data_IF_374515561892
#
_entry.id   IF_374515561892
#
_cell.length_a   1.000
_cell.length_b   1.000
_cell.length_c   1.000
_cell.angle_alpha   90.00
_cell.angle_beta   90.00
_cell.angle_gamma   90.00
#
_symmetry.space_group_name_H-M   'P 1'
#
loop_
_entity.id
_entity.type
_entity.pdbx_description
1 polymer ?
#
# COMPACT_ATOMS: atom_id res chain seq x y z
N UNK A 1 12.93 5.94 6.97
CA UNK A 1 11.83 5.36 5.98
C UNK A 1 11.75 4.03 6.37
N UNK A 2 10.88 3.42 7.30
CA UNK A 2 10.55 2.38 7.74
C UNK A 2 10.24 1.65 6.55
N UNK A 3 9.52 -0.13 7.37
CA UNK A 3 8.91 -1.45 5.86
C UNK A 3 7.83 -0.88 5.75
N UNK A 4 6.60 -0.32 7.28
CA UNK A 4 5.68 0.20 6.70
C UNK A 4 5.35 1.41 5.98
N UNK A 5 5.90 2.58 5.73
CA UNK A 5 6.22 3.43 5.39
C UNK A 5 6.18 3.54 3.57
N UNK A 6 7.32 2.05 3.14
CA UNK A 6 7.52 1.97 2.35
C UNK A 6 6.32 1.05 1.56
N UNK A 7 5.74 0.47 2.25
CA UNK A 7 4.62 -0.20 2.00
C UNK A 7 3.20 0.47 1.84
N UNK A 8 2.95 1.56 2.38
CA UNK A 8 2.16 2.76 2.10
C UNK A 8 2.36 3.43 1.12
N UNK A 9 3.55 4.04 1.03
CA UNK A 9 3.97 4.81 -0.63
C UNK A 9 3.48 4.01 -1.75
N UNK A 10 3.89 2.57 -1.96
CA UNK A 10 3.74 1.78 -2.74
C UNK A 10 2.26 1.04 -3.17
N UNK A 11 1.59 1.34 -1.85
CA UNK A 11 -0.15 1.08 -1.90
C UNK A 11 -0.55 2.31 -2.44
N UNK A 12 0.06 3.12 -2.29
CA UNK A 12 -0.87 4.89 -2.71
C UNK A 12 -0.64 5.31 -4.46
N UNK A 13 1.37 5.03 -4.64
CA UNK A 13 1.65 5.54 -5.92
C UNK A 13 1.72 3.94 -6.54
N UNK A 14 1.58 2.71 -6.28
CA UNK A 14 1.60 2.11 -6.95
C UNK A 14 3.14 1.64 -8.02
N UNK A 15 3.91 2.20 -7.25
CA UNK A 15 5.62 1.77 -7.27
C UNK A 15 5.99 0.85 -6.35
N UNK A 16 6.16 0.29 -6.19
CA UNK A 16 6.63 -0.85 -5.94
C UNK A 16 8.25 -0.58 -4.50
N UNK A 17 8.34 -0.31 -3.14
CA UNK A 17 9.33 0.26 -2.80
C UNK A 17 9.51 -1.04 -1.77
N UNK A 18 10.48 -1.57 -1.09
CA UNK A 18 11.15 -2.90 -0.55
C UNK A 18 10.86 -4.30 -0.66
N UNK A 19 9.94 -4.80 0.03
CA UNK A 19 9.94 -6.51 -0.34
C UNK A 19 7.99 -5.92 -0.14
N UNK A 20 7.37 -7.34 -1.59
CA UNK A 20 5.86 -7.00 -1.80
C UNK A 20 5.39 -8.08 -0.91
N UNK A 21 5.87 -8.52 0.43
CA UNK A 21 5.31 -9.52 1.37
C UNK A 21 4.57 -8.16 2.38
N UNK A 22 5.35 -7.25 2.71
CA UNK A 22 5.24 -5.67 3.26
C UNK A 22 4.26 -4.79 2.58
N UNK A 23 3.92 -4.67 1.56
CA UNK A 23 2.86 -4.24 0.66
C UNK A 23 1.96 -5.47 0.96
N UNK A 24 1.81 -6.83 0.54
CA UNK A 24 0.76 -7.54 0.84
C UNK A 24 -0.02 -7.62 2.24
N UNK A 25 0.90 -7.54 3.43
CA UNK A 25 0.50 -7.64 4.70
C UNK A 25 -0.39 -6.53 5.07
N UNK A 26 0.32 -5.09 4.14
CA UNK A 26 -0.26 -3.86 4.65
C UNK A 26 -1.80 -3.58 4.24
N UNK A 27 -1.99 -3.73 2.70
CA UNK A 27 -2.87 -4.22 1.82
C UNK A 27 -4.25 -5.08 2.89
N UNK A 28 -3.26 -6.39 2.83
CA UNK A 28 -4.66 -7.57 3.87
C UNK A 28 -5.49 -6.28 5.08
N UNK A 29 -4.49 -5.32 5.89
CA UNK A 29 -4.93 -5.18 7.59
C UNK A 29 -5.66 -3.83 6.75
N UNK A 30 -5.27 -2.94 5.50
CA UNK A 30 -6.06 -2.19 5.39
C UNK A 30 -7.69 -2.47 4.69
N UNK A 31 -7.40 -3.68 3.50
CA UNK A 31 -9.00 -3.73 3.29
C UNK A 31 -9.30 -4.55 4.33
N UNK A 32 -9.05 -5.30 5.41
CA UNK A 32 -9.56 -6.72 6.12
C UNK A 32 -9.99 -7.60 5.57
N UNK A 33 -9.74 -8.11 4.43
CA UNK A 33 -9.82 -9.28 4.02
C UNK A 33 -8.50 -9.63 3.20
N UNK A 34 -8.33 -10.98 3.02
CA UNK A 34 -6.99 -11.31 2.16
C UNK A 34 -6.76 -11.04 0.47
N UNK A 35 -5.88 -10.88 0.44
CA UNK A 35 -5.37 -10.21 -1.25
C UNK A 35 -4.34 -11.08 -1.77
N UNK A 36 -5.00 -11.74 -3.19
CA UNK A 36 -3.68 -12.22 -3.83
C UNK A 36 -3.40 -11.32 -5.14
N UNK A 37 -2.08 -11.95 -5.61
CA UNK A 37 -0.78 -11.78 -6.49
C UNK A 37 -1.27 -10.83 -7.62
N UNK A 38 -2.41 -11.22 -8.34
CA UNK A 38 -3.69 -11.31 -9.24
C UNK A 38 -4.24 -9.96 -8.90
N UNK A 39 -5.01 -9.57 -8.09
CA UNK A 39 -5.69 -8.55 -7.25
C UNK A 39 -4.44 -7.15 -7.62
N UNK A 40 -3.33 -7.17 -7.63
CA UNK A 40 -2.74 -5.98 -7.80
C UNK A 40 -2.47 -5.66 -8.69
N UNK A 41 -3.38 -6.42 -10.08
CA UNK A 41 -3.33 -5.88 -11.46
C UNK A 41 -4.61 -5.61 -11.87
N UNK A 42 -5.74 -5.68 -10.47
CA UNK A 42 -7.05 -5.16 -10.87
C UNK A 42 -7.23 -3.69 -10.86
N UNK A 43 -7.19 -3.09 -11.66
CA UNK A 43 -7.70 -1.79 -11.91
C UNK A 43 -8.89 -1.29 -10.54
N UNK A 44 -9.76 -1.96 -10.26
CA UNK A 44 -10.86 -1.43 -9.33
C UNK A 44 -10.33 -1.73 -7.92
N UNK A 45 -9.26 -3.02 -7.80
CA UNK A 45 -8.73 -3.45 -6.45
C UNK A 45 -7.62 -2.09 -6.42
N UNK A 46 -7.10 -1.75 -7.27
CA UNK A 46 -5.60 -0.97 -6.88
C UNK A 46 -5.95 0.32 -6.69
N UNK A 47 -7.35 0.72 -7.20
CA UNK A 47 -8.27 2.07 -6.97
C UNK A 47 -8.74 2.14 -5.63
N UNK A 48 -9.21 1.14 -5.08
CA UNK A 48 -9.52 0.96 -3.96
C UNK A 48 -8.20 1.36 -2.79
N UNK A 49 -7.25 0.37 -2.85
CA UNK A 49 -6.14 0.57 -2.27
C UNK A 49 -5.37 1.86 -2.27
N UNK A 50 -5.46 2.54 -3.38
CA UNK A 50 -5.02 4.36 -3.47
C UNK A 50 -5.90 4.66 -2.65
N UNK A 51 -7.13 4.69 -2.59
CA UNK A 51 -7.79 5.91 -1.98
C UNK A 51 -8.14 5.61 -0.67
N UNK A 52 -8.17 4.31 -0.07
CA UNK A 52 -7.79 3.86 1.78
C UNK A 52 -6.40 4.05 1.79
N UNK A 53 -5.29 4.44 1.31
CA UNK A 53 -3.65 4.50 1.73
C UNK A 53 -3.66 6.01 1.86
N UNK A 54 -4.28 6.76 1.22
CA UNK A 54 -4.44 8.33 1.16
C UNK A 54 -3.98 8.56 2.37
N UNK A 55 -4.46 8.17 3.52
CA UNK A 55 -4.63 9.17 4.30
C UNK A 55 -3.14 8.54 5.45
N UNK A 56 -3.02 7.32 5.47
CA UNK A 56 -1.78 7.23 5.83
C UNK A 56 -0.19 7.56 4.98
N UNK A 57 -1.20 7.91 3.89
CA UNK A 57 0.27 8.19 2.85
C UNK A 57 0.45 9.39 3.01
N UNK A 58 -0.60 10.51 3.58
CA UNK A 58 -0.50 11.97 3.65
C UNK A 58 0.07 12.22 4.99
N UNK A 59 -0.25 11.49 5.90
CA UNK A 59 0.35 11.40 7.30
C UNK A 59 2.00 11.22 7.42
N UNK A 60 2.57 10.85 6.31
CA UNK A 60 3.82 10.30 6.20
C UNK A 60 4.68 11.70 6.63
N UNK A 61 5.38 11.89 8.25
CA UNK A 61 6.50 13.23 8.51
C UNK A 61 7.81 13.10 7.26
N UNK A 62 8.10 14.23 6.62
CA UNK A 62 9.71 14.31 6.04
C UNK A 62 10.18 15.57 6.93
N UNK A 63 11.26 15.02 7.46
CA UNK A 63 12.18 15.68 8.33
C UNK A 63 13.49 15.67 7.42
N UNK A 64 13.93 16.47 6.98
CA UNK A 64 15.64 16.77 6.14
C UNK A 64 16.32 17.44 7.11
#
# INVERSE_FOLDING_TARGET
>A
MTKREAAIVSAYTGIMLGHFSDLQDYTEKLLQRPVWTHQFANKKIVNEIKNKSKQDFCSISVSG
#
